data_IF_435641812526
#
_entry.id   IF_435641812526
#
_cell.length_a   1.000
_cell.length_b   1.000
_cell.length_c   1.000
_cell.angle_alpha   90.00
_cell.angle_beta   90.00
_cell.angle_gamma   90.00
#
_symmetry.space_group_name_H-M   'P 1'
#
loop_
_entity.id
_entity.type
_entity.pdbx_description
1 polymer ?
#
# COMPACT_ATOMS: atom_id res chain seq x y z
N UNK A 1 -7.52 13.43 -0.44
CA UNK A 1 -8.39 13.30 -1.90
C UNK A 1 -8.96 14.12 -1.90
N UNK A 2 -10.45 14.41 -1.10
CA UNK A 2 -11.18 15.47 -1.33
C UNK A 2 -10.80 17.24 -1.64
N UNK A 3 -9.91 17.04 -0.68
CA UNK A 3 -9.04 18.59 0.07
C UNK A 3 -8.29 19.00 -1.29
N UNK A 4 -7.41 17.64 -1.94
CA UNK A 4 -6.17 17.67 -2.19
C UNK A 4 -7.03 18.50 -3.81
N UNK A 5 -7.85 17.88 -4.22
CA UNK A 5 -8.57 18.30 -5.63
C UNK A 5 -9.03 19.98 -5.47
N UNK A 6 -8.83 20.90 -4.38
CA UNK A 6 -9.55 22.05 -4.01
C UNK A 6 -10.77 22.88 -4.37
N UNK A 7 -12.07 21.37 -4.91
CA UNK A 7 -12.80 21.96 -5.86
C UNK A 7 -13.78 20.11 -5.17
N UNK A 8 -14.20 20.50 -4.25
CA UNK A 8 -14.97 19.23 -3.83
C UNK A 8 -15.72 18.71 -4.23
N UNK A 9 -16.67 19.21 -5.48
CA UNK A 9 -17.63 18.79 -6.39
C UNK A 9 -17.37 18.01 -7.42
N UNK A 10 -15.34 18.02 -8.05
CA UNK A 10 -15.29 17.18 -8.83
C UNK A 10 -14.74 15.56 -8.19
N UNK A 11 -15.29 15.05 -7.08
CA UNK A 11 -15.29 13.98 -6.41
C UNK A 11 -16.38 13.56 -7.14
N UNK A 12 -17.30 14.42 -6.90
CA UNK A 12 -18.75 13.49 -7.14
C UNK A 12 -18.79 13.22 -8.96
N UNK A 13 -18.00 14.23 -9.76
CA UNK A 13 -17.94 14.24 -10.89
C UNK A 13 -17.04 12.84 -11.96
N UNK A 14 -15.63 12.64 -10.69
CA UNK A 14 -15.72 11.62 -10.77
C UNK A 14 -16.03 10.32 -10.78
N UNK A 15 -16.82 10.42 -10.07
CA UNK A 15 -18.41 9.60 -9.66
C UNK A 15 -19.29 9.00 -10.97
N UNK A 16 -19.05 9.64 -11.71
CA UNK A 16 -20.59 9.96 -12.62
C UNK A 16 -20.06 8.81 -14.22
N UNK A 17 -18.48 8.67 -14.54
CA UNK A 17 -18.44 7.77 -15.21
C UNK A 17 -16.86 6.95 -15.08
N UNK A 18 -17.53 5.44 -15.09
CA UNK A 18 -16.02 4.41 -15.27
C UNK A 18 -15.23 4.58 -15.96
N UNK A 19 -14.11 4.99 -15.91
CA UNK A 19 -13.15 5.18 -17.04
C UNK A 19 -12.32 3.76 -16.74
N UNK A 20 -12.00 2.56 -17.57
CA UNK A 20 -11.23 1.30 -16.96
C UNK A 20 -10.15 1.62 -17.30
N UNK A 21 -9.69 3.04 -18.36
CA UNK A 21 -8.49 3.21 -19.06
C UNK A 21 -7.72 4.26 -18.21
N UNK A 22 -8.20 5.03 -17.56
CA UNK A 22 -7.89 5.85 -16.01
C UNK A 22 -7.66 5.28 -15.12
N UNK A 23 -6.28 5.26 -14.70
CA UNK A 23 -5.81 5.13 -13.17
C UNK A 23 -6.80 5.92 -12.29
N UNK A 24 -6.51 6.88 -12.39
CA UNK A 24 -7.48 7.91 -11.53
C UNK A 24 -8.79 7.53 -11.48
N UNK A 25 -9.73 7.37 -12.06
CA UNK A 25 -11.09 7.05 -12.51
C UNK A 25 -11.32 5.81 -11.75
N UNK A 26 -10.54 4.99 -11.89
CA UNK A 26 -10.28 3.60 -10.99
C UNK A 26 -10.13 3.42 -9.48
N UNK A 27 -9.04 4.16 -9.28
CA UNK A 27 -9.04 4.69 -7.59
C UNK A 27 -10.27 5.19 -6.78
N UNK A 28 -10.77 5.84 -7.95
CA UNK A 28 -11.73 6.59 -7.17
C UNK A 28 -13.30 5.49 -6.89
N UNK A 29 -13.58 4.57 -7.84
CA UNK A 29 -14.52 3.30 -7.61
C UNK A 29 -13.63 2.49 -6.68
N UNK A 30 -12.45 1.96 -6.38
CA UNK A 30 -12.16 0.98 -5.21
C UNK A 30 -11.87 1.58 -4.02
N UNK A 31 -11.74 2.72 -4.25
CA UNK A 31 -12.04 3.29 -3.39
C UNK A 31 -13.09 3.52 -2.35
N UNK A 32 -14.27 3.70 -3.55
CA UNK A 32 -15.48 4.19 -3.05
C UNK A 32 -16.72 2.57 -2.74
N UNK A 33 -16.15 1.83 -3.17
CA UNK A 33 -16.89 0.07 -2.84
C UNK A 33 -16.03 0.00 -1.57
N UNK A 34 -14.98 -0.05 -1.65
CA UNK A 34 -13.89 -0.09 -0.35
C UNK A 34 -14.83 0.59 0.64
N UNK A 35 -15.14 1.89 0.74
CA UNK A 35 -15.92 2.22 1.90
C UNK A 35 -17.32 1.88 1.72
N UNK A 36 -17.89 1.71 0.88
CA UNK A 36 -19.00 0.70 0.71
C UNK A 36 -19.53 -0.53 1.33
N UNK A 37 -18.07 -1.33 1.60
CA UNK A 37 -18.16 -1.99 2.08
C UNK A 37 -17.56 -2.25 3.67
N UNK A 38 -16.67 -1.58 3.93
CA UNK A 38 -15.75 -1.80 5.05
C UNK A 38 -16.90 -0.86 6.54
N UNK A 39 -17.03 0.26 6.12
CA UNK A 39 -18.46 0.94 6.73
C UNK A 39 -18.93 -0.03 7.21
N UNK A 40 -20.11 -0.44 6.91
CA UNK A 40 -21.27 -1.09 7.28
C UNK A 40 -20.82 -2.39 7.40
N UNK A 41 -19.71 -3.04 7.12
CA UNK A 41 -19.69 -4.35 7.38
C UNK A 41 -19.25 -4.03 9.18
N UNK A 42 -17.85 -3.11 9.04
CA UNK A 42 -17.56 -2.67 10.82
C UNK A 42 -18.78 -2.55 12.01
N UNK A 43 -19.89 -1.75 11.26
CA UNK A 43 -21.26 -1.65 12.01
C UNK A 43 -21.98 -2.66 12.01
N UNK A 44 -22.10 -3.48 11.34
CA UNK A 44 -23.00 -5.27 10.97
C UNK A 44 -21.99 -5.80 11.94
N UNK A 45 -20.79 -5.90 12.27
CA UNK A 45 -19.66 -6.79 13.09
C UNK A 45 -20.14 -6.30 14.76
N UNK A 46 -20.08 -4.96 15.02
CA UNK A 46 -20.36 -4.22 16.05
C UNK A 46 -21.79 -4.86 16.54
N UNK A 47 -22.66 -4.37 16.29
CA UNK A 47 -24.50 -5.11 16.12
C UNK A 47 -24.55 -6.53 16.66
N UNK A 48 -23.50 -7.51 15.88
CA UNK A 48 -24.03 -8.77 16.08
C UNK A 48 -22.90 -9.34 17.16
N UNK A 49 -21.92 -8.56 17.82
CA UNK A 49 -21.21 -8.73 18.88
C UNK A 49 -21.99 -8.15 19.89
N UNK A 50 -22.48 -7.21 19.96
CA UNK A 50 -23.84 -6.69 21.29
C UNK A 50 -24.46 -7.61 21.18
N UNK A 51 -24.85 -8.32 20.53
CA UNK A 51 -26.62 -9.22 20.38
C UNK A 51 -27.72 -8.48 20.38
N UNK A 52 -27.39 -8.04 19.64
CA UNK A 52 -28.57 -6.50 19.90
C UNK A 52 -30.33 -6.49 19.04
N UNK A 53 -29.67 -7.97 18.05
CA UNK A 53 -30.75 -8.94 17.60
C UNK A 53 -30.94 -9.71 17.65
N UNK A 54 -31.94 -10.69 17.52
CA UNK A 54 -32.37 -11.78 17.88
C UNK A 54 -32.74 -13.20 16.75
N UNK A 55 -32.57 -14.19 16.64
CA UNK A 55 -33.18 -14.92 16.13
C UNK A 55 -32.81 -14.68 14.40
N UNK A 56 -33.71 -15.11 13.64
CA UNK A 56 -33.50 -14.96 12.32
C UNK A 56 -32.62 -13.63 11.48
N UNK A 57 -32.98 -12.42 12.33
CA UNK A 57 -32.52 -11.44 11.89
C UNK A 57 -30.74 -11.14 12.54
N UNK A 58 -30.45 -11.61 13.67
CA UNK A 58 -28.99 -12.31 13.49
C UNK A 58 -27.98 -13.29 12.29
N UNK A 59 -28.98 -13.97 12.60
CA UNK A 59 -28.71 -14.97 10.59
C UNK A 59 -28.14 -14.05 9.90
N UNK A 60 -29.22 -13.21 9.22
CA UNK A 60 -29.31 -12.47 8.04
C UNK A 60 -27.79 -11.20 8.34
N UNK A 61 -27.88 -10.85 9.65
CA UNK A 61 -26.36 -9.96 10.15
C UNK A 61 -25.48 -10.48 9.48
N UNK A 62 -24.88 -11.53 10.31
CA UNK A 62 -23.83 -12.28 10.36
C UNK A 62 -23.41 -12.60 8.89
N UNK A 63 -24.42 -13.22 8.17
CA UNK A 63 -23.63 -13.23 6.47
C UNK A 63 -23.57 -12.54 5.91
N UNK A 64 -24.39 -11.21 6.22
CA UNK A 64 -24.32 -9.81 5.28
C UNK A 64 -23.03 -9.15 5.99
N UNK A 65 -22.76 -9.27 7.30
CA UNK A 65 -20.70 -9.20 8.11
C UNK A 65 -20.24 -9.68 7.43
N UNK A 66 -20.20 -10.83 7.12
CA UNK A 66 -19.21 -11.79 6.41
C UNK A 66 -19.08 -11.58 4.88
N UNK A 67 -20.11 -11.15 4.19
CA UNK A 67 -19.72 -10.66 2.98
C UNK A 67 -19.00 -8.90 2.64
N UNK A 68 -19.60 -8.67 3.96
CA UNK A 68 -19.27 -7.07 3.96
C UNK A 68 -17.72 -7.14 4.11
N UNK A 69 -17.48 -7.86 5.13
CA UNK A 69 -15.74 -8.16 5.64
C UNK A 69 -14.71 -8.70 4.25
N UNK A 70 -15.44 -9.53 3.23
CA UNK A 70 -15.09 -10.26 2.68
C UNK A 70 -15.04 -9.49 1.02
N UNK A 71 -16.05 -8.43 0.83
CA UNK A 71 -15.60 -6.84 0.51
C UNK A 71 -14.48 -6.14 0.90
N UNK A 72 -14.74 -5.95 1.98
CA UNK A 72 -13.72 -4.81 2.60
C UNK A 72 -12.29 -5.34 2.29
N UNK A 73 -12.09 -6.59 2.29
CA UNK A 73 -10.41 -7.67 2.24
C UNK A 73 -10.27 -7.45 0.54
N UNK A 74 -11.05 -7.97 -0.33
CA UNK A 74 -10.88 -7.95 -1.26
C UNK A 74 -10.65 -6.30 -2.06
N UNK A 75 -11.72 -5.48 -2.04
CA UNK A 75 -11.09 -4.08 -2.16
C UNK A 75 -10.01 -3.33 -1.45
N UNK A 76 -9.75 -3.61 -0.44
CA UNK A 76 -8.85 -3.21 0.17
C UNK A 76 -7.18 -3.71 -0.05
N UNK A 77 -7.24 -4.93 -0.98
CA UNK A 77 -5.94 -5.28 -1.59
C UNK A 77 -5.86 -4.58 -2.63
N UNK A 78 -6.82 -3.96 -3.53
CA UNK A 78 -6.63 -3.42 -4.46
C UNK A 78 -6.43 -1.92 -4.10
N UNK A 79 -7.24 -1.08 -3.39
CA UNK A 79 -6.97 -0.06 -2.35
C UNK A 79 -5.08 -0.13 -2.04
N UNK A 80 -4.79 -1.24 -1.61
CA UNK A 80 -3.11 -0.98 -0.89
C UNK A 80 -2.57 -1.01 -2.47
N UNK A 81 -2.79 -1.88 -3.43
CA UNK A 81 -1.83 -1.44 -4.62
C UNK A 81 -2.09 -0.33 -5.48
N UNK A 82 -2.88 0.05 -5.52
CA UNK A 82 -3.48 1.07 -6.51
C UNK A 82 -2.45 2.46 -6.70
N UNK A 83 -2.01 2.85 -5.58
CA UNK A 83 -1.27 3.69 -4.85
C UNK A 83 0.27 3.56 -5.80
N UNK A 84 0.36 2.21 -6.20
CA UNK A 84 1.65 1.86 -6.65
C UNK A 84 1.53 1.51 -8.22
N UNK A 85 0.53 1.75 -8.88
CA UNK A 85 -0.27 1.33 -10.05
C UNK A 85 -0.12 2.91 -10.65
N UNK A 86 -0.64 3.89 -9.84
CA UNK A 86 -1.05 5.55 -10.21
C UNK A 86 0.48 5.83 -10.73
N UNK A 87 1.41 6.20 -9.65
CA UNK A 87 2.64 5.96 -10.26
C UNK A 87 3.49 5.67 -11.21
N UNK A 88 3.25 4.00 -10.97
CA UNK A 88 4.15 3.31 -12.64
C UNK A 88 3.25 3.69 -13.56
N UNK A 89 2.44 4.78 -13.79
CA UNK A 89 1.39 4.77 -15.13
C UNK A 89 1.68 6.10 -15.66
N UNK A 90 2.18 6.51 -15.18
CA UNK A 90 3.25 7.73 -15.50
C UNK A 90 4.41 7.79 -16.55
N UNK A 91 5.00 9.21 -17.25
CA UNK A 91 5.85 8.97 -17.77
C UNK A 91 7.00 9.38 -17.09
N UNK A 92 6.90 9.08 -15.71
CA UNK A 92 8.57 9.42 -15.33
C UNK A 92 9.15 8.21 -14.84
N UNK A 93 10.97 8.23 -15.40
CA UNK A 93 11.38 7.41 -15.74
C UNK A 93 11.36 6.58 -14.24
N UNK A 94 11.88 6.76 -13.48
CA UNK A 94 11.98 5.99 -12.35
C UNK A 94 11.05 5.15 -11.78
N UNK A 95 9.59 5.53 -12.38
CA UNK A 95 8.33 4.82 -11.70
C UNK A 95 7.77 3.78 -12.75
N UNK A 96 8.25 3.98 -13.96
CA UNK A 96 7.37 3.72 -15.33
C UNK A 96 8.11 2.28 -15.69
N UNK A 97 9.51 2.27 -15.27
CA UNK A 97 10.51 1.13 -15.76
C UNK A 97 10.16 0.09 -14.18
N UNK A 98 9.81 0.51 -12.93
CA UNK A 98 9.55 -0.14 -12.07
C UNK A 98 8.37 -0.61 -11.88
N UNK A 99 7.01 -0.09 -12.58
CA UNK A 99 5.40 -0.22 -12.72
C UNK A 99 5.03 -1.72 -12.10
N UNK A 100 5.99 -2.38 -12.48
CA UNK A 100 5.27 -3.97 -11.87
C UNK A 100 5.81 -4.24 -10.64
N UNK A 101 6.68 -3.74 -10.05
CA UNK A 101 7.38 -3.61 -8.59
C UNK A 101 6.49 -3.17 -7.78
N UNK A 102 6.01 -1.43 -7.86
CA UNK A 102 5.77 -1.01 -7.17
C UNK A 102 4.51 -1.33 -7.04
N UNK A 103 2.95 -1.56 -7.18
CA UNK A 103 2.45 -2.16 -6.96
C UNK A 103 2.48 -3.11 -5.86
N UNK A 104 3.29 -4.22 -6.07
CA UNK A 104 3.37 -5.10 -5.20
C UNK A 104 4.09 -4.60 -3.76
N UNK A 105 5.12 -3.49 -3.88
CA UNK A 105 5.70 -3.01 -2.72
C UNK A 105 4.64 -1.72 -1.97
N UNK A 106 3.48 -1.18 -2.67
CA UNK A 106 3.16 -0.24 -2.10
C UNK A 106 1.94 -1.02 -1.21
N UNK A 107 1.09 -2.34 -2.07
CA UNK A 107 0.52 -3.52 -1.34
C UNK A 107 1.10 -4.31 -0.10
N UNK A 108 2.56 -4.35 -0.27
CA UNK A 108 2.97 -4.92 1.01
C UNK A 108 3.50 -4.38 2.05
N UNK A 109 4.01 -2.93 1.75
CA UNK A 109 4.19 -1.92 2.87
C UNK A 109 2.46 -1.66 3.37
N UNK A 110 1.84 -1.81 3.00
CA UNK A 110 0.27 -1.57 3.41
C UNK A 110 -0.40 -2.09 4.15
N UNK A 111 -0.20 -3.57 3.52
CA UNK A 111 -0.61 -4.50 4.74
C UNK A 111 0.04 -4.83 6.09
N UNK A 112 1.66 -4.85 5.76
CA UNK A 112 2.39 -5.10 6.80
C UNK A 112 2.50 -3.99 8.10
N UNK A 113 2.20 -2.79 7.19
CA UNK A 113 1.94 -1.66 8.10
C UNK A 113 0.19 -1.79 9.25
N UNK A 114 -0.42 -2.12 8.55
CA UNK A 114 -2.02 -2.79 9.25
C UNK A 114 -1.66 -3.97 9.98
N UNK A 115 -0.89 -4.66 9.59
CA UNK A 115 -0.16 -5.51 10.76
C UNK A 115 0.35 -4.82 11.87
N UNK A 116 1.43 -4.26 11.65
CA UNK A 116 2.05 -3.53 12.87
C UNK A 116 1.26 -2.72 13.55
N UNK A 117 0.37 -2.07 13.04
CA UNK A 117 -0.39 -1.12 13.90
C UNK A 117 -1.15 -1.78 14.77
N UNK A 118 -2.00 -3.06 14.36
CA UNK A 118 -2.52 -3.73 15.36
C UNK A 118 -1.91 -4.56 16.32
N UNK A 119 -0.70 -4.79 15.99
CA UNK A 119 0.66 -5.18 16.87
C UNK A 119 0.94 -4.08 18.09
N UNK A 120 1.19 -3.37 17.64
CA UNK A 120 0.97 -1.98 18.42
C UNK A 120 -0.38 -2.02 19.25
N UNK A 121 -1.25 -1.76 18.91
CA UNK A 121 -2.38 -1.81 19.88
C UNK A 121 -2.84 -2.49 20.65
N UNK A 122 -2.31 -3.93 20.52
CA UNK A 122 -1.97 -4.79 21.62
C UNK A 122 -2.70 -6.16 21.38
N UNK A 123 -2.76 -6.25 20.15
CA UNK A 123 -3.25 -7.55 19.16
C UNK A 123 -2.64 -8.37 18.84
N UNK A 124 -1.99 -9.66 19.63
CA UNK A 124 -1.56 -10.36 19.37
C UNK A 124 -1.50 -12.24 19.02
N UNK A 125 -2.28 -12.06 17.95
CA UNK A 125 -2.77 -12.46 17.32
C UNK A 125 -1.56 -13.81 16.22
N UNK A 126 -1.72 -14.91 16.12
CA UNK A 126 -0.65 -15.55 15.78
C UNK A 126 -0.46 -15.23 13.94
N UNK A 127 -2.00 -15.09 13.41
CA UNK A 127 -2.51 -14.38 12.12
C UNK A 127 -1.59 -13.14 11.70
N UNK A 128 -1.27 -12.07 13.15
CA UNK A 128 -0.90 -10.95 12.79
C UNK A 128 0.67 -11.17 12.32
N UNK A 129 1.16 -11.81 12.92
CA UNK A 129 2.44 -11.96 13.22
C UNK A 129 3.22 -13.01 11.64
N UNK A 130 2.23 -13.90 11.18
CA UNK A 130 2.45 -14.34 9.82
C UNK A 130 2.38 -13.38 8.75
N UNK A 131 1.34 -12.15 9.02
CA UNK A 131 1.19 -11.00 8.22
C UNK A 131 2.29 -10.48 7.89
N UNK A 132 2.98 -9.75 9.42
CA UNK A 132 4.19 -9.38 9.50
C UNK A 132 5.14 -10.09 9.43
N UNK A 133 5.54 -11.34 9.07
CA UNK A 133 6.87 -12.10 7.85
C UNK A 133 6.59 -11.96 7.32
N UNK A 134 4.94 -12.29 6.59
CA UNK A 134 5.25 -11.97 5.28
C UNK A 134 5.62 -10.92 4.38
N UNK A 135 4.69 -9.51 4.98
CA UNK A 135 5.15 -8.62 4.38
C UNK A 135 6.82 -8.03 4.56
N UNK A 136 7.46 -8.57 5.28
CA UNK A 136 9.10 -8.10 5.70
C UNK A 136 9.82 -9.12 4.66
N UNK A 137 9.58 -10.66 4.43
CA UNK A 137 9.99 -11.41 3.66
C UNK A 137 10.01 -10.47 2.36
N UNK A 138 8.69 -10.57 1.87
CA UNK A 138 8.26 -9.89 0.16
C UNK A 138 9.02 -8.68 0.01
N UNK A 139 9.13 -7.71 1.57
CA UNK A 139 10.00 -6.43 0.68
C UNK A 139 11.72 -6.71 0.97
N UNK A 140 12.22 -7.39 1.63
CA UNK A 140 13.54 -8.15 1.29
C UNK A 140 13.48 -8.35 -0.07
N UNK A 141 12.88 -8.88 -0.54
CA UNK A 141 12.88 -9.70 -1.83
C UNK A 141 12.99 -8.47 -3.30
N UNK A 142 12.02 -7.71 -2.38
CA UNK A 142 11.95 -6.77 -3.28
C UNK A 142 13.29 -5.32 -3.55
N UNK A 143 13.44 -5.34 -2.01
CA UNK A 143 15.01 -4.90 -2.10
C UNK A 143 16.16 -5.45 -2.75
N UNK A 144 16.14 -6.80 -2.45
CA UNK A 144 17.15 -7.74 -3.68
C UNK A 144 17.34 -7.75 -5.04
N UNK A 145 15.89 -7.43 -5.44
CA UNK A 145 15.54 -7.75 -6.87
C UNK A 145 15.74 -5.93 -7.27
N UNK A 146 15.88 -4.86 -6.72
CA UNK A 146 15.70 -3.76 -7.24
C UNK A 146 16.81 -3.44 -7.03
N UNK A 147 18.24 -4.10 -6.06
CA UNK A 147 19.84 -4.02 -5.98
C UNK A 147 20.29 -4.41 -7.39
N UNK A 148 19.51 -5.69 -7.84
CA UNK A 148 20.42 -6.51 -9.09
C UNK A 148 19.81 -5.65 -10.44
N UNK A 149 18.02 -5.29 -10.19
CA UNK A 149 18.14 -4.77 -11.67
C UNK A 149 18.35 -3.69 -11.77
N UNK A 150 19.28 -3.07 -12.54
CA UNK A 150 19.56 -2.00 -12.36
C UNK A 150 19.54 -1.50 -13.93
N UNK A 151 18.42 -0.56 -13.96
CA UNK A 151 18.31 -0.39 -15.48
C UNK A 151 19.22 1.14 -15.80
N UNK A 152 19.79 0.69 -15.84
CA UNK A 152 21.34 1.51 -16.38
C UNK A 152 21.05 3.18 -16.44
N UNK A 153 21.01 4.21 -17.19
CA UNK A 153 20.97 5.76 -16.86
C UNK A 153 19.64 5.98 -16.44
N UNK A 154 18.76 5.51 -16.61
CA UNK A 154 17.46 5.51 -16.18
C UNK A 154 16.97 5.41 -14.66
N UNK A 155 18.19 4.83 -13.86
CA UNK A 155 18.14 4.45 -12.54
C UNK A 155 19.39 4.91 -11.54
N UNK A 156 20.05 6.18 -12.42
CA UNK A 156 21.09 6.81 -11.50
C UNK A 156 19.94 8.19 -10.27
N UNK A 157 18.93 7.78 -10.53
CA UNK A 157 18.24 8.25 -9.46
C UNK A 157 17.93 7.89 -8.16
N UNK A 158 18.21 6.43 -8.54
CA UNK A 158 17.99 5.05 -6.97
C UNK A 158 19.06 5.32 -6.40
N UNK A 159 20.22 5.16 -7.82
CA UNK A 159 21.56 4.32 -6.76
C UNK A 159 22.52 5.63 -6.77
N UNK A 160 22.71 6.38 -7.74
CA UNK A 160 23.71 7.73 -7.25
C UNK A 160 23.16 8.91 -6.49
N UNK A 161 21.77 9.22 -6.58
CA UNK A 161 21.46 10.71 -5.81
C UNK A 161 20.94 10.11 -4.65
N UNK A 162 20.98 11.37 -3.34
CA UNK A 162 20.51 11.33 -1.85
C UNK A 162 19.32 11.08 -2.01
N UNK A 163 18.30 10.79 -3.42
CA UNK A 163 17.22 10.14 -2.69
C UNK A 163 17.04 8.74 -2.85
N UNK A 164 18.13 8.24 -3.31
CA UNK A 164 18.17 6.21 -2.93
C UNK A 164 18.18 6.34 -1.60
N UNK A 165 19.05 7.45 -0.75
CA UNK A 165 19.29 6.72 0.26
C UNK A 165 17.88 6.08 1.27
N UNK A 166 17.06 7.42 0.64
CA UNK A 166 15.86 7.01 1.38
C UNK A 166 15.15 5.88 0.90
N UNK A 167 15.15 5.27 0.00
CA UNK A 167 14.68 4.27 -0.48
C UNK A 167 15.62 3.03 -0.07
N UNK A 168 16.77 2.95 0.17
CA UNK A 168 17.54 2.00 0.84
C UNK A 168 17.51 2.13 2.32
N UNK A 169 17.04 2.71 3.06
CA UNK A 169 16.83 2.60 4.42
C UNK A 169 15.63 2.64 4.63
N UNK A 170 14.67 2.87 4.04
CA UNK A 170 12.55 2.57 4.40
C UNK A 170 12.54 0.87 3.85
N UNK A 171 13.40 0.23 2.67
CA UNK A 171 13.51 -0.42 2.44
C UNK A 171 14.19 -1.77 3.65
N UNK A 172 15.19 -1.34 4.16
CA UNK A 172 16.10 -1.81 5.22
C UNK A 172 14.97 -2.15 6.82
N UNK A 173 14.32 -0.72 6.19
CA UNK A 173 13.66 -0.82 7.88
C UNK A 173 12.56 -1.58 7.66
N UNK A 174 11.49 -1.96 6.36
CA UNK A 174 10.43 -2.91 6.13
C UNK A 174 11.00 -3.96 5.79
N UNK A 175 11.87 -4.44 5.00
CA UNK A 175 12.11 -5.77 5.24
C UNK A 175 13.48 -6.83 6.25
N UNK A 176 14.82 -6.60 5.49
CA UNK A 176 15.58 -7.19 7.07
C UNK A 176 15.26 -7.19 7.94
N UNK A 177 15.66 -5.35 8.49
CA UNK A 177 15.44 -5.29 10.04
C UNK A 177 14.56 -5.40 10.74
N UNK A 178 13.11 -5.60 10.10
CA UNK A 178 11.95 -5.75 10.88
C UNK A 178 11.86 -7.44 11.01
N UNK A 179 12.47 -8.02 9.63
CA UNK A 179 12.61 -9.50 9.85
C UNK A 179 13.76 -10.34 10.73
N UNK A 180 14.58 -9.47 11.14
CA UNK A 180 15.35 -10.03 11.73
C UNK A 180 14.58 -9.17 13.85
N UNK A 181 14.42 -8.23 13.83
CA UNK A 181 13.56 -8.09 14.78
C UNK A 181 12.25 -9.42 15.37
N UNK A 182 11.85 -9.53 14.51
CA UNK A 182 10.36 -10.43 14.12
C UNK A 182 11.49 -11.85 14.55
N UNK A 183 12.04 -12.37 14.20
CA UNK A 183 13.51 -13.43 14.74
C UNK A 183 13.57 -13.52 16.15
N UNK A 184 13.99 -12.40 16.58
CA UNK A 184 14.13 -12.26 18.21
C UNK A 184 12.87 -12.19 18.71
N UNK A 185 11.73 -11.95 18.77
CA UNK A 185 10.58 -12.07 19.44
C UNK A 185 10.29 -10.48 19.50
N UNK A 186 10.96 -9.52 19.12
CA UNK A 186 10.49 -8.33 19.50
C UNK A 186 9.80 -7.44 18.44
N UNK A 187 8.23 -8.39 18.79
CA UNK A 187 7.26 -8.02 17.63
C UNK A 187 6.96 -6.21 17.94
N UNK A 188 6.66 -5.73 19.13
CA UNK A 188 6.73 -4.19 18.74
C UNK A 188 7.37 -3.28 18.39
N UNK A 189 8.94 -3.85 18.39
CA UNK A 189 10.05 -2.89 18.23
C UNK A 189 10.36 -3.13 16.02
N UNK A 190 9.58 -4.65 15.74
CA UNK A 190 9.54 -4.87 14.10
C UNK A 190 8.34 -4.06 14.25
N UNK A 191 7.01 -4.13 13.97
CA UNK A 191 6.55 -3.20 14.29
C UNK A 191 6.84 -1.76 13.89
N UNK A 192 7.03 -0.99 14.67
CA UNK A 192 7.87 0.24 14.54
C UNK A 192 8.79 0.64 13.34
N UNK A 193 9.76 -0.57 13.24
CA UNK A 193 10.55 -0.66 12.02
C UNK A 193 10.01 -0.13 11.04
N UNK A 194 8.82 -1.29 10.56
CA UNK A 194 8.09 -1.38 9.81
C UNK A 194 7.57 -0.39 9.22
N UNK A 195 6.49 0.26 9.86
CA UNK A 195 5.62 1.53 10.29
C UNK A 195 6.79 2.72 9.65
N UNK A 196 7.93 2.78 10.07
CA UNK A 196 8.67 4.19 10.07
C UNK A 196 9.28 3.47 8.26
N UNK A 197 9.85 2.67 8.20
CA UNK A 197 10.25 1.88 7.11
C UNK A 197 9.79 2.34 5.60
N UNK A 198 7.85 2.35 6.21
CA UNK A 198 6.97 1.95 4.93
C UNK A 198 6.73 3.76 4.70
N UNK A 199 7.25 4.47 5.57
CA UNK A 199 6.65 5.54 5.66
C UNK A 199 7.77 6.86 4.53
N UNK A 200 9.24 5.91 4.82
CA UNK A 200 10.26 7.22 4.50
C UNK A 200 10.35 6.32 2.75
N UNK A 201 10.19 5.16 2.89
CA UNK A 201 10.16 4.29 1.52
C UNK A 201 8.73 5.04 0.78
N UNK A 202 7.92 5.56 1.02
CA UNK A 202 6.21 6.77 0.56
C UNK A 202 7.07 7.67 -0.26
N UNK A 203 8.12 8.26 0.79
CA UNK A 203 8.78 9.66 0.67
C UNK A 203 9.89 10.03 -0.64
N UNK A 204 10.78 8.41 -0.23
CA UNK A 204 11.83 7.89 -0.97
C UNK A 204 11.32 7.74 -2.68
N UNK A 205 10.30 7.24 -2.69
CA UNK A 205 9.49 6.71 -4.19
C UNK A 205 9.39 8.50 -4.89
N UNK A 206 8.57 9.12 -3.79
CA UNK A 206 8.20 10.32 -4.58
C UNK A 206 9.24 11.43 -4.91
N UNK A 207 10.22 11.46 -3.80
CA UNK A 207 11.99 12.03 -4.07
C UNK A 207 12.35 11.52 -5.65
N UNK A 208 12.58 10.60 -5.76
CA UNK A 208 13.46 9.38 -6.88
C UNK A 208 12.78 10.07 -7.91
N UNK A 209 11.26 10.07 -8.21
CA UNK A 209 10.46 10.08 -9.39
C UNK A 209 11.05 12.19 -9.62
N UNK A 210 10.80 12.87 -8.62
CA UNK A 210 11.05 14.21 -9.20
C UNK A 210 12.12 14.42 -9.47
N UNK A 211 13.72 13.75 -9.15
CA UNK A 211 15.44 13.71 -9.38
C UNK A 211 14.83 13.21 -10.77
N UNK A 212 14.33 11.92 -11.09
CA UNK A 212 14.09 11.41 -12.23
C UNK A 212 13.65 12.18 -13.73
N UNK A 213 12.41 12.43 -13.13
CA UNK A 213 11.47 13.51 -14.05
C UNK A 213 11.93 14.53 -14.54
N UNK A 214 13.45 15.35 -13.67
CA UNK A 214 14.16 16.59 -13.72
C UNK A 214 15.47 16.48 -14.78
N UNK A 215 15.58 15.03 -15.05
CA UNK A 215 17.01 14.61 -15.70
C UNK A 215 16.69 14.33 -17.09
N UNK A 216 16.86 15.27 -18.39
CA UNK A 216 16.86 14.92 -19.63
C UNK A 216 17.18 13.33 -20.00
N UNK A 217 18.59 12.92 -19.22
CA UNK A 217 18.99 11.74 -19.88
C UNK A 217 18.38 10.63 -19.68
N UNK A 218 17.92 10.90 -18.20
CA UNK A 218 16.87 9.43 -18.01
C UNK A 218 15.39 9.52 -18.42
N UNK A 219 15.47 10.42 -18.78
CA UNK A 219 13.67 10.66 -19.79
C UNK A 219 13.92 9.60 -21.37
N UNK A 220 14.90 10.62 -21.94
CA UNK A 220 15.34 9.95 -23.35
C UNK A 220 15.53 8.62 -23.00
N UNK A 221 16.27 7.78 -22.07
CA UNK A 221 16.92 6.31 -21.92
C UNK A 221 15.17 6.05 -21.45
N UNK A 222 14.53 6.32 -21.05
CA UNK A 222 13.38 5.39 -20.75
C UNK A 222 12.25 5.44 -21.74
N UNK A 223 12.44 5.89 -23.21
CA UNK A 223 11.73 5.94 -24.30
C UNK A 223 11.95 5.11 -25.13
N UNK A 224 12.85 4.51 -25.08
CA UNK A 224 14.43 3.58 -25.99
C UNK A 224 13.12 1.95 -25.45
#
# INVERSE_FOLDING_TARGET
>A
LIMDLGRPLLFINMLRVFKHQSAMSMGVWILSTFGACVVPGLIALELHAHQVFGGTIDQLLRIATGVLIFGSAFFGTLLATYTGVLIGATAIPAWFLHRLLLPIHFGTAGLGSAAGLLELLGHRLAALNVVGYYAAVVESVLLIWLSIDKHGMADRAIHEHGSGWLIRIGEILTGPLALILRFFGLVPFAAISFLIGALVSRFGWIAVGKVSGSDPEAVFASQR
#
